data_IF_246032892985
#
_entry.id   IF_246032892985
#
_cell.length_a   1.000
_cell.length_b   1.000
_cell.length_c   1.000
_cell.angle_alpha   90.00
_cell.angle_beta   90.00
_cell.angle_gamma   90.00
#
_symmetry.space_group_name_H-M   'P 1'
#
loop_
_entity.id
_entity.type
_entity.pdbx_description
1 polymer ?
#
# COMPACT_ATOMS: atom_id res chain seq x y z
N UNK A 1 0.39 -4.94 -13.94
CA UNK A 1 -0.59 -5.94 -13.88
C UNK A 1 -1.42 -4.99 -13.00
N UNK A 2 -2.36 -4.28 -14.13
CA UNK A 2 -3.04 -3.46 -13.77
C UNK A 2 -4.21 -3.74 -13.20
N UNK A 3 -4.93 -3.53 -11.48
CA UNK A 3 -6.22 -3.36 -10.81
C UNK A 3 -7.18 -2.38 -11.60
N UNK A 4 -6.94 -1.94 -12.77
CA UNK A 4 -7.41 -0.90 -13.81
C UNK A 4 -8.88 -0.87 -13.64
N UNK A 5 -9.70 -1.80 -13.66
CA UNK A 5 -11.19 -1.98 -13.56
C UNK A 5 -11.56 -1.57 -12.62
N UNK A 6 -11.18 -1.34 -11.33
CA UNK A 6 -11.89 -0.61 -10.50
C UNK A 6 -11.90 1.04 -11.12
N UNK A 7 -10.98 1.58 -11.37
CA UNK A 7 -11.37 2.98 -12.13
C UNK A 7 -11.77 2.70 -13.75
N UNK A 8 -12.30 1.60 -14.05
CA UNK A 8 -12.78 1.62 -15.40
C UNK A 8 -14.29 2.07 -16.11
N UNK A 9 -15.17 2.25 -14.95
CA UNK A 9 -15.87 3.52 -15.14
C UNK A 9 -15.83 4.66 -14.45
N UNK A 10 -14.46 5.53 -14.44
CA UNK A 10 -14.21 6.44 -13.94
C UNK A 10 -13.80 7.87 -15.37
N UNK A 11 -14.98 8.45 -15.56
CA UNK A 11 -14.45 9.50 -16.90
C UNK A 11 -14.05 10.58 -16.36
N UNK A 12 -13.69 11.02 -15.29
CA UNK A 12 -13.33 12.13 -15.07
C UNK A 12 -12.91 12.46 -13.66
N UNK A 13 -11.78 12.86 -13.28
CA UNK A 13 -11.67 13.20 -11.71
C UNK A 13 -10.40 15.05 -11.84
N UNK A 14 -11.44 15.54 -10.70
CA UNK A 14 -10.78 17.12 -10.53
C UNK A 14 -10.73 17.06 -8.92
N UNK A 15 -10.18 18.14 -8.35
CA UNK A 15 -10.26 18.51 -7.11
C UNK A 15 -9.92 20.38 -7.16
N UNK A 16 -11.16 20.75 -6.85
CA UNK A 16 -11.63 21.75 -7.08
C UNK A 16 -11.13 23.16 -6.38
N UNK A 17 -10.50 22.34 -5.03
CA UNK A 17 -9.83 22.72 -3.75
C UNK A 17 -9.03 21.46 -3.23
N UNK A 18 -8.08 22.27 -2.07
CA UNK A 18 -7.55 21.61 -1.59
C UNK A 18 -7.89 20.38 -0.38
N UNK A 19 -9.13 20.06 -0.36
CA UNK A 19 -9.65 19.29 0.45
C UNK A 19 -10.94 18.43 -0.19
N UNK A 20 -11.23 18.54 -1.74
CA UNK A 20 -12.13 18.23 -2.33
C UNK A 20 -11.96 17.23 -3.45
N UNK A 21 -12.17 16.16 -3.71
CA UNK A 21 -11.80 15.13 -4.85
C UNK A 21 -13.64 14.79 -5.45
N UNK A 22 -13.42 15.38 -7.17
CA UNK A 22 -14.49 14.70 -7.57
C UNK A 22 -14.59 13.93 -8.58
N UNK A 23 -15.26 12.69 -8.50
CA UNK A 23 -15.05 11.61 -9.11
C UNK A 23 -16.34 11.39 -10.28
N UNK A 24 -16.10 12.07 -11.54
CA UNK A 24 -17.35 11.76 -12.50
C UNK A 24 -17.57 10.04 -12.92
N UNK A 25 -18.19 9.32 -12.89
CA UNK A 25 -18.54 8.46 -13.56
C UNK A 25 -19.11 8.28 -14.94
N UNK A 26 -18.94 7.76 -15.67
CA UNK A 26 -19.55 6.89 -16.65
C UNK A 26 -21.02 6.32 -16.73
N UNK A 27 -20.86 5.39 -15.81
CA UNK A 27 -22.07 5.04 -15.34
C UNK A 27 -22.79 5.39 -13.98
N UNK A 28 -23.79 5.02 -13.62
CA UNK A 28 -23.86 4.80 -11.94
C UNK A 28 -23.47 3.36 -11.25
N UNK A 29 -22.97 3.14 -10.67
CA UNK A 29 -22.17 2.43 -9.58
C UNK A 29 -22.19 2.20 -8.36
N UNK A 30 -22.64 1.47 -7.77
CA UNK A 30 -23.11 1.27 -6.37
C UNK A 30 -22.14 0.80 -5.70
N UNK A 31 -21.21 -0.04 -6.34
CA UNK A 31 -19.81 -0.45 -5.72
C UNK A 31 -18.99 0.17 -5.71
N UNK A 32 -18.96 1.49 -6.27
CA UNK A 32 -18.02 2.42 -6.20
C UNK A 32 -17.10 2.54 -4.75
N UNK A 33 -18.24 2.89 -3.46
CA UNK A 33 -17.10 2.63 -2.43
C UNK A 33 -16.71 1.56 -2.05
N UNK A 34 -17.03 0.19 -2.06
CA UNK A 34 -16.60 -0.89 -2.20
C UNK A 34 -15.00 -1.09 -2.95
N UNK A 35 -14.85 -0.77 -3.63
CA UNK A 35 -13.89 -0.87 -4.72
C UNK A 35 -13.07 -0.13 -4.03
N UNK A 36 -12.96 1.28 -3.72
CA UNK A 36 -11.99 2.20 -3.18
C UNK A 36 -11.62 1.88 -1.56
N UNK A 37 -12.25 1.13 -1.37
CA UNK A 37 -11.97 0.32 0.18
C UNK A 37 -10.99 -0.97 -0.13
N UNK A 38 -11.52 -1.49 -0.95
CA UNK A 38 -11.00 -2.85 -1.20
C UNK A 38 -9.23 -2.62 -1.34
N UNK A 39 -8.50 -3.72 -0.54
CA UNK A 39 -7.03 -3.99 -0.32
C UNK A 39 -6.37 -3.87 -1.54
N UNK A 40 -6.93 -4.44 -2.64
CA UNK A 40 -6.38 -4.35 -3.95
C UNK A 40 -7.16 -2.81 -4.79
N UNK A 41 -7.85 -2.64 -4.15
CA UNK A 41 -7.98 -1.45 -4.96
C UNK A 41 -6.62 -0.08 -5.11
N UNK A 42 -7.24 1.00 -5.81
CA UNK A 42 -6.62 2.19 -5.96
C UNK A 42 -6.25 2.81 -4.56
N UNK A 43 -4.73 2.90 -4.28
CA UNK A 43 -4.27 3.20 -2.91
C UNK A 43 -3.44 4.96 -3.39
N UNK A 44 -3.59 6.08 -2.27
CA UNK A 44 -2.89 7.19 -2.22
C UNK A 44 -1.45 6.99 -2.18
N UNK A 45 -0.56 7.43 -3.23
CA UNK A 45 0.91 7.41 -2.91
C UNK A 45 1.21 8.80 -3.37
N UNK A 46 2.61 9.17 -2.36
CA UNK A 46 2.69 10.45 -2.46
C UNK A 46 3.52 10.69 -3.77
N UNK A 47 2.39 12.22 -3.79
CA UNK A 47 3.37 12.90 -5.47
C UNK A 47 4.86 13.33 -5.45
N UNK A 48 5.28 13.45 -4.49
CA UNK A 48 6.81 13.57 -4.49
C UNK A 48 8.09 12.51 -4.86
N UNK A 49 7.06 11.50 -3.98
CA UNK A 49 7.60 10.73 -4.51
C UNK A 49 7.97 9.63 -6.19
N UNK A 50 6.79 9.99 -6.40
CA UNK A 50 6.26 9.87 -7.51
C UNK A 50 7.25 10.55 -8.71
N UNK A 51 7.42 12.14 -8.19
CA UNK A 51 7.81 12.65 -9.10
C UNK A 51 9.42 12.70 -9.61
N UNK A 52 9.83 12.27 -8.02
CA UNK A 52 11.51 11.82 -7.81
C UNK A 52 12.22 11.03 -8.15
N UNK A 53 11.01 9.90 -8.65
CA UNK A 53 11.12 7.97 -9.46
C UNK A 53 10.96 7.76 -10.53
N UNK A 54 10.11 8.87 -11.08
CA UNK A 54 9.54 8.66 -12.37
C UNK A 54 10.86 8.98 -13.44
N UNK A 55 11.38 7.62 -14.32
CA UNK A 55 11.92 7.38 -15.18
C UNK A 55 10.84 7.48 -16.24
N UNK A 56 10.24 7.76 -16.76
CA UNK A 56 9.08 7.91 -18.14
C UNK A 56 8.37 6.61 -18.15
N UNK A 57 7.98 5.96 -16.30
CA UNK A 57 6.99 5.01 -15.78
C UNK A 57 6.16 5.24 -14.77
N UNK A 58 5.92 6.32 -14.33
CA UNK A 58 5.15 6.86 -13.22
C UNK A 58 5.63 6.26 -11.92
N UNK A 59 7.30 6.23 -11.88
CA UNK A 59 7.65 5.60 -10.58
C UNK A 59 7.35 3.91 -10.75
N UNK A 60 6.53 3.28 -11.74
CA UNK A 60 6.29 1.75 -11.11
C UNK A 60 7.42 1.33 -11.11
N UNK A 61 8.28 0.84 -12.24
CA UNK A 61 9.49 0.31 -11.42
C UNK A 61 9.84 0.34 -10.03
N UNK A 62 10.31 1.88 -9.61
CA UNK A 62 10.90 1.97 -8.25
C UNK A 62 9.71 1.56 -7.50
N UNK A 63 8.43 1.55 -7.71
CA UNK A 63 7.22 0.78 -6.64
C UNK A 63 7.13 -0.43 -6.48
N UNK A 64 7.99 -1.19 -7.42
CA UNK A 64 7.92 -2.87 -6.89
C UNK A 64 8.70 -3.11 -5.86
N UNK A 65 9.47 -2.06 -5.25
CA UNK A 65 10.40 -2.43 -4.14
C UNK A 65 10.32 -1.16 -3.06
N UNK A 66 9.72 -0.38 -3.27
CA UNK A 66 9.39 0.89 -2.30
C UNK A 66 7.66 1.27 -2.32
N UNK A 67 7.28 2.01 -1.67
CA UNK A 67 6.18 2.18 -0.74
C UNK A 67 6.18 3.69 -0.31
N UNK A 68 5.61 4.91 -0.70
CA UNK A 68 5.59 5.80 0.18
C UNK A 68 3.46 6.12 0.18
N UNK A 69 2.95 5.34 1.13
CA UNK A 69 1.62 5.85 1.15
C UNK A 69 1.29 6.64 2.60
N UNK A 70 0.45 6.51 3.32
CA UNK A 70 -0.21 7.58 3.61
C UNK A 70 -0.64 6.54 5.81
N UNK A 71 -0.25 5.28 5.26
CA UNK A 71 -0.77 4.18 6.40
C UNK A 71 0.11 4.65 7.58
N UNK A 72 -0.14 3.63 8.56
CA UNK A 72 0.44 3.61 10.08
C UNK A 72 1.89 3.15 10.27
N UNK A 73 2.25 2.49 9.21
CA UNK A 73 3.51 2.26 8.97
C UNK A 73 4.42 2.45 7.82
N UNK A 74 5.55 2.39 7.69
CA UNK A 74 6.49 2.59 6.68
C UNK A 74 7.47 1.38 6.34
N UNK A 75 7.39 1.53 4.97
CA UNK A 75 8.52 0.14 4.29
C UNK A 75 10.11 0.48 4.16
N UNK A 76 10.64 0.01 5.18
CA UNK A 76 11.69 0.62 5.62
C UNK A 76 12.92 -0.67 5.52
N UNK A 77 12.71 -1.46 4.64
CA UNK A 77 13.60 -2.62 4.37
C UNK A 77 12.79 -3.76 3.11
N UNK A 78 13.10 -3.93 2.26
CA UNK A 78 11.99 -5.05 1.47
C UNK A 78 13.62 -5.93 0.97
N UNK A 79 14.17 -7.04 1.17
CA UNK A 79 14.96 -7.82 0.97
C UNK A 79 14.13 -8.97 0.10
N UNK A 80 14.00 -9.18 -1.22
CA UNK A 80 13.25 -9.88 -1.96
C UNK A 80 13.43 -11.50 -1.49
N UNK A 81 12.39 -12.58 -1.17
CA UNK A 81 12.85 -13.60 -1.03
C UNK A 81 12.60 -13.74 0.12
N UNK A 82 13.37 -12.89 1.24
CA UNK A 82 13.60 -13.01 2.29
C UNK A 82 12.86 -12.21 3.49
N UNK A 83 12.64 -10.82 3.27
CA UNK A 83 11.81 -10.64 4.65
C UNK A 83 11.30 -9.21 3.74
N UNK A 84 10.50 -8.30 4.72
CA UNK A 84 10.13 -6.96 4.53
C UNK A 84 10.11 -6.63 6.23
N UNK A 85 10.36 -5.27 6.44
CA UNK A 85 10.98 -4.53 7.54
C UNK A 85 10.28 -3.00 7.86
N UNK A 86 9.18 -3.26 8.30
CA UNK A 86 8.11 -2.09 8.83
C UNK A 86 8.47 -1.30 9.69
N UNK A 87 8.28 0.34 9.61
CA UNK A 87 8.93 1.00 10.58
C UNK A 87 7.15 1.90 11.02
N UNK A 88 6.98 2.11 12.34
CA UNK A 88 5.93 2.55 12.49
C UNK A 88 6.34 4.40 12.19
N UNK A 89 4.97 4.74 11.58
CA UNK A 89 4.96 5.99 11.02
C UNK A 89 4.09 6.81 12.63
N UNK A 90 6.02 7.60 13.40
CA UNK A 90 5.34 8.40 14.09
C UNK A 90 4.94 9.96 13.86
N UNK A 91 4.49 9.85 12.38
CA UNK A 91 3.79 11.10 11.99
C UNK A 91 2.53 10.67 11.36
N UNK A 92 1.72 9.70 11.84
CA UNK A 92 0.39 9.09 11.74
C UNK A 92 -0.58 9.50 11.64
N UNK A 93 -1.31 10.30 10.93
CA UNK A 93 -2.11 11.40 11.43
C UNK A 93 -3.89 10.41 12.36
N UNK A 94 -3.83 9.03 12.58
CA UNK A 94 -4.52 8.24 13.47
C UNK A 94 -3.51 8.02 14.04
N UNK A 95 -4.97 6.69 15.27
CA UNK A 95 -4.05 6.18 16.86
C UNK A 95 -2.59 5.44 15.99
N UNK A 96 -1.47 5.29 16.86
CA UNK A 96 -0.06 5.05 16.98
C UNK A 96 -0.81 3.70 17.24
N UNK A 97 0.21 2.77 16.49
CA UNK A 97 0.44 1.20 16.49
C UNK A 97 1.37 1.17 17.74
N UNK A 98 0.65 0.00 17.88
CA UNK A 98 1.65 -0.60 19.69
C UNK A 98 3.02 -0.28 19.06
N UNK A 99 3.04 -1.56 18.14
CA UNK A 99 4.44 -2.12 18.27
C UNK A 99 5.16 -0.76 16.99
N UNK A 100 6.27 -0.89 17.53
CA UNK A 100 7.42 0.54 16.71
C UNK A 100 8.00 -0.19 15.22
N UNK A 101 8.02 -1.83 14.98
CA UNK A 101 8.84 -2.55 13.95
C UNK A 101 7.94 -3.58 13.68
N UNK A 102 7.51 -3.68 12.73
CA UNK A 102 6.99 -4.92 12.13
C UNK A 102 8.18 -6.02 11.22
N UNK A 103 8.41 -7.23 11.63
CA UNK A 103 9.21 -7.96 10.81
C UNK A 103 8.36 -9.42 10.13
N UNK A 104 8.12 -9.22 8.45
CA UNK A 104 7.64 -10.42 8.12
C UNK A 104 8.75 -10.99 7.15
N UNK A 105 8.82 -11.92 8.03
CA UNK A 105 10.03 -13.27 7.36
C UNK A 105 8.95 -13.79 6.45
N UNK A 106 9.72 -13.96 4.71
CA UNK A 106 8.96 -14.85 4.08
C UNK A 106 9.76 -16.60 3.62
N UNK A 107 8.84 -17.38 4.44
CA UNK A 107 9.06 -18.77 4.64
C UNK A 107 8.21 -19.60 3.94
N UNK A 108 8.66 -19.94 2.45
CA UNK A 108 7.26 -20.61 2.06
C UNK A 108 6.96 -21.98 2.36
N UNK A 109 7.64 -22.38 3.35
CA UNK A 109 7.17 -24.07 4.09
C UNK A 109 6.64 -23.36 5.03
N UNK A 110 5.20 -24.57 5.01
CA UNK A 110 3.98 -23.95 6.57
C UNK A 110 4.30 -24.89 7.54
N UNK A 111 5.30 -26.30 7.33
CA UNK A 111 6.21 -27.09 8.03
C UNK A 111 7.10 -26.07 9.28
N UNK A 112 7.85 -25.20 8.50
CA UNK A 112 9.36 -24.54 8.79
C UNK A 112 8.56 -23.24 9.82
N UNK A 113 7.35 -22.65 9.18
CA UNK A 113 6.59 -21.53 9.73
C UNK A 113 5.93 -22.04 11.30
N UNK A 114 5.35 -22.96 11.27
CA UNK A 114 4.25 -23.98 12.87
C UNK A 114 5.80 -24.23 13.16
N UNK A 115 7.20 -24.18 13.14
CA UNK A 115 8.07 -24.82 14.04
C UNK A 115 8.91 -23.81 14.14
N UNK A 116 8.96 -22.73 13.55
CA UNK A 116 9.50 -21.12 14.10
C UNK A 116 8.34 -20.81 15.25
N UNK A 117 7.37 -20.87 14.67
CA UNK A 117 6.49 -20.14 15.63
C UNK A 117 6.10 -20.50 17.11
N UNK A 118 6.20 -22.39 17.23
CA UNK A 118 6.23 -22.83 18.54
C UNK A 118 7.82 -22.76 19.17
N UNK A 119 8.83 -22.74 18.22
CA UNK A 119 10.22 -22.34 18.64
C UNK A 119 10.22 -20.47 19.19
N UNK A 120 9.34 -19.76 19.39
CA UNK A 120 9.59 -18.40 20.04
C UNK A 120 9.98 -17.85 18.64
N UNK A 121 10.61 -18.10 17.98
CA UNK A 121 11.44 -17.06 16.53
C UNK A 121 10.40 -16.25 15.70
N UNK A 122 9.41 -16.81 15.87
CA UNK A 122 8.23 -15.73 15.22
C UNK A 122 6.97 -15.25 16.00
N UNK A 123 6.49 -14.15 16.11
CA UNK A 123 5.20 -13.83 16.67
C UNK A 123 4.25 -14.14 15.50
N UNK A 124 3.16 -13.70 16.27
CA UNK A 124 1.67 -13.57 15.19
C UNK A 124 0.91 -12.85 16.13
#
# INVERSE_FOLDING_TARGET
LSLSYFLGNLKDMSAPDDLTVVLTLGHPQPSLLDALSSPWGPKIISPTALAEHDNGDFATTWLNEHAVGTGPFKLAEFKRGQRYMLERNDDYWGDKPFFRQIQISVVPDISQQILQLQAGAIDA
#
